data_IF_903242952617
#
_entry.id   IF_903242952617
#
_cell.length_a   1.000
_cell.length_b   1.000
_cell.length_c   1.000
_cell.angle_alpha   90.00
_cell.angle_beta   90.00
_cell.angle_gamma   90.00
#
_symmetry.space_group_name_H-M   'P 1'
#
loop_
_entity.id
_entity.type
_entity.pdbx_description
1 polymer ?
#
# COMPACT_ATOMS: atom_id res chain seq x y z
N UNK A 1 -8.56 -107.14 -69.12
CA UNK A 1 -8.37 -106.29 -68.13
C UNK A 1 -7.98 -104.75 -68.80
N UNK A 2 -7.25 -104.80 -70.00
CA UNK A 2 -6.51 -104.05 -70.58
C UNK A 2 -7.34 -102.47 -71.25
N UNK A 3 -8.11 -102.81 -72.08
CA UNK A 3 -8.97 -102.58 -73.27
C UNK A 3 -10.32 -101.41 -72.76
N UNK A 4 -10.54 -102.04 -71.62
CA UNK A 4 -11.67 -100.65 -70.52
C UNK A 4 -10.91 -99.93 -69.92
N UNK A 5 -9.82 -100.10 -69.34
CA UNK A 5 -8.53 -98.61 -69.20
C UNK A 5 -7.85 -97.62 -70.09
N UNK A 6 -8.04 -98.08 -71.65
CA UNK A 6 -7.93 -97.25 -72.72
C UNK A 6 -9.26 -96.64 -73.19
N UNK A 7 -10.44 -96.85 -72.62
CA UNK A 7 -11.55 -96.73 -73.18
C UNK A 7 -11.86 -95.38 -72.20
N UNK A 8 -11.47 -95.88 -71.13
CA UNK A 8 -11.64 -94.26 -69.98
C UNK A 8 -10.61 -93.36 -69.96
N UNK A 9 -8.93 -94.11 -70.10
CA UNK A 9 -7.64 -93.30 -70.50
C UNK A 9 -7.63 -92.03 -71.56
N UNK A 10 -8.68 -92.30 -72.61
CA UNK A 10 -8.27 -91.16 -73.66
C UNK A 10 -9.54 -90.38 -72.99
N UNK A 11 -10.08 -90.08 -72.35
CA UNK A 11 -11.25 -88.81 -72.14
C UNK A 11 -10.55 -87.96 -71.06
N UNK A 12 -9.09 -88.29 -70.51
CA UNK A 12 -8.44 -87.50 -69.57
C UNK A 12 -7.31 -87.05 -70.28
N UNK A 13 -7.09 -85.68 -70.63
CA UNK A 13 -6.00 -84.89 -70.81
C UNK A 13 -6.29 -83.37 -71.96
N UNK A 14 -7.32 -83.54 -72.58
CA UNK A 14 -7.41 -82.06 -73.44
C UNK A 14 -8.34 -81.28 -72.70
N UNK A 15 -8.47 -80.45 -72.05
CA UNK A 15 -9.47 -79.40 -71.60
C UNK A 15 -10.41 -78.97 -73.24
N UNK A 16 -11.49 -79.11 -73.87
CA UNK A 16 -11.81 -78.59 -74.55
C UNK A 16 -11.24 -76.99 -74.68
N UNK A 17 -10.65 -76.83 -75.79
CA UNK A 17 -10.47 -75.38 -76.42
C UNK A 17 -11.00 -74.07 -75.71
N UNK A 18 -12.25 -74.47 -76.03
CA UNK A 18 -13.05 -73.10 -75.21
C UNK A 18 -13.07 -72.93 -74.36
N UNK A 19 -12.94 -73.88 -73.16
CA UNK A 19 -12.90 -74.12 -72.20
C UNK A 19 -11.58 -73.61 -71.53
N UNK A 20 -10.81 -74.43 -72.21
CA UNK A 20 -9.04 -73.91 -71.80
C UNK A 20 -9.26 -72.38 -71.65
N UNK A 21 -9.26 -71.30 -73.16
CA UNK A 21 -9.55 -70.02 -73.18
C UNK A 21 -10.09 -69.35 -72.49
N UNK A 22 -11.38 -69.85 -71.81
CA UNK A 22 -12.33 -69.55 -70.55
C UNK A 22 -11.43 -69.45 -69.17
N UNK A 23 -11.04 -70.28 -68.88
CA UNK A 23 -9.45 -70.62 -67.71
C UNK A 23 -8.76 -69.86 -68.04
N UNK A 24 -8.09 -69.32 -69.31
CA UNK A 24 -7.08 -68.22 -69.32
C UNK A 24 -7.45 -66.67 -69.09
N UNK A 25 -8.84 -66.39 -69.48
CA UNK A 25 -9.36 -65.47 -69.13
C UNK A 25 -9.52 -64.99 -67.53
N UNK A 26 -10.72 -65.91 -66.92
CA UNK A 26 -10.98 -65.89 -65.69
C UNK A 26 -9.50 -66.13 -64.71
N UNK A 27 -8.69 -66.65 -65.00
CA UNK A 27 -7.17 -66.18 -64.48
C UNK A 27 -6.70 -65.26 -64.44
N UNK A 28 -6.77 -64.51 -65.97
CA UNK A 28 -5.97 -62.82 -66.11
C UNK A 28 -7.02 -62.17 -65.36
N UNK A 29 -8.86 -62.27 -65.36
CA UNK A 29 -9.30 -61.06 -64.75
C UNK A 29 -8.91 -60.92 -63.32
N UNK A 30 -8.81 -62.30 -62.86
CA UNK A 30 -8.54 -62.58 -61.05
C UNK A 30 -7.39 -62.44 -60.99
N UNK A 31 -5.85 -62.18 -61.31
CA UNK A 31 -5.08 -61.47 -61.64
C UNK A 31 -5.19 -60.07 -61.57
N UNK A 32 -5.93 -59.47 -62.59
CA UNK A 32 -6.48 -57.95 -62.68
C UNK A 32 -6.80 -57.67 -61.56
N UNK A 33 -8.47 -57.87 -61.02
CA UNK A 33 -8.51 -58.13 -59.58
C UNK A 33 -7.61 -58.23 -58.41
N UNK A 34 -7.03 -59.26 -58.23
CA UNK A 34 -5.96 -59.06 -57.06
C UNK A 34 -4.89 -58.26 -57.31
N UNK A 35 -4.67 -57.61 -58.64
CA UNK A 35 -3.50 -56.48 -58.38
C UNK A 35 -4.37 -54.70 -58.30
N UNK A 36 -5.45 -55.29 -58.84
CA UNK A 36 -6.51 -53.68 -58.01
C UNK A 36 -6.97 -53.62 -56.66
N UNK A 37 -6.89 -54.86 -56.24
CA UNK A 37 -7.27 -55.57 -54.48
C UNK A 37 -5.83 -54.32 -53.86
N UNK A 38 -4.51 -55.13 -54.56
CA UNK A 38 -3.57 -54.64 -53.59
C UNK A 38 -3.15 -53.53 -53.83
N UNK A 39 -3.65 -52.68 -54.52
CA UNK A 39 -3.10 -51.19 -54.44
C UNK A 39 -4.38 -50.26 -53.83
N UNK A 40 -5.26 -50.82 -53.73
CA UNK A 40 -6.36 -50.48 -52.57
C UNK A 40 -5.85 -50.53 -51.55
N UNK A 41 -5.53 -51.42 -51.10
CA UNK A 41 -5.08 -51.87 -49.91
C UNK A 41 -3.77 -51.04 -49.62
N UNK A 42 -2.85 -50.97 -50.53
CA UNK A 42 -1.89 -49.83 -49.98
C UNK A 42 -2.47 -48.34 -50.04
N UNK A 43 -3.18 -47.75 -51.03
CA UNK A 43 -4.17 -46.50 -50.87
C UNK A 43 -4.59 -46.15 -49.28
N UNK A 44 -5.66 -47.66 -48.83
CA UNK A 44 -5.71 -47.50 -47.63
C UNK A 44 -4.97 -47.33 -46.66
N UNK A 45 -3.87 -47.66 -46.33
CA UNK A 45 -3.04 -47.81 -45.55
C UNK A 45 -2.01 -46.77 -45.87
N UNK A 46 -1.67 -46.14 -46.68
CA UNK A 46 -1.64 -44.80 -46.67
C UNK A 46 -2.10 -43.44 -45.99
N UNK A 47 -3.51 -43.79 -46.39
CA UNK A 47 -4.41 -42.60 -45.79
C UNK A 47 -4.41 -43.13 -44.65
N UNK A 48 -4.45 -44.05 -44.27
CA UNK A 48 -4.51 -44.26 -42.10
C UNK A 48 -3.24 -43.81 -41.59
N UNK A 49 -2.17 -44.05 -42.62
CA UNK A 49 -0.90 -43.22 -41.78
C UNK A 49 -1.23 -41.92 -41.93
N UNK A 50 -2.03 -41.24 -42.61
CA UNK A 50 -1.82 -40.07 -43.12
C UNK A 50 -2.71 -39.38 -41.97
N UNK A 51 -3.77 -39.84 -41.74
CA UNK A 51 -5.07 -39.76 -40.90
C UNK A 51 -4.08 -39.74 -39.26
N UNK A 52 -3.59 -40.89 -39.58
CA UNK A 52 -2.78 -40.52 -37.71
C UNK A 52 -1.60 -39.47 -37.91
N UNK A 53 -1.07 -38.87 -38.54
CA UNK A 53 -0.18 -38.00 -38.40
C UNK A 53 -1.29 -36.31 -38.46
N UNK A 54 -1.86 -36.46 -38.88
CA UNK A 54 -3.30 -35.21 -38.79
C UNK A 54 -3.58 -35.15 -37.29
N UNK A 55 -3.71 -36.78 -36.40
CA UNK A 55 -4.28 -36.77 -35.51
C UNK A 55 -3.65 -35.94 -34.40
N UNK A 56 -1.82 -36.39 -34.85
CA UNK A 56 -0.46 -36.10 -34.12
C UNK A 56 -0.65 -34.73 -33.86
N UNK A 57 -0.84 -33.69 -35.11
CA UNK A 57 -0.54 -32.47 -35.62
C UNK A 57 -1.87 -31.58 -34.63
N UNK A 58 -2.72 -32.31 -34.67
CA UNK A 58 -4.08 -31.74 -33.71
C UNK A 58 -3.86 -31.83 -32.33
N UNK A 59 -3.39 -32.79 -31.40
CA UNK A 59 -3.13 -32.92 -30.39
C UNK A 59 -1.88 -32.60 -29.71
N UNK A 60 -0.73 -32.51 -30.63
CA UNK A 60 0.36 -31.14 -30.43
C UNK A 60 -0.08 -29.83 -29.70
N UNK A 61 -1.09 -29.73 -31.04
CA UNK A 61 -1.24 -27.96 -31.09
C UNK A 61 -2.31 -27.54 -29.75
N UNK A 62 -3.31 -29.08 -29.49
CA UNK A 62 -3.56 -28.96 -28.39
C UNK A 62 -3.43 -28.69 -27.02
N UNK A 63 -2.27 -29.63 -26.91
CA UNK A 63 -1.03 -29.73 -25.92
C UNK A 63 -0.70 -28.27 -25.40
N UNK A 64 -0.27 -28.02 -26.69
CA UNK A 64 0.36 -26.39 -26.67
C UNK A 64 -0.23 -25.18 -25.88
N UNK A 65 -2.14 -25.14 -26.62
CA UNK A 65 -2.63 -24.31 -25.99
C UNK A 65 -3.36 -24.74 -24.74
N UNK A 66 -3.14 -25.64 -24.33
CA UNK A 66 -3.51 -25.81 -22.95
C UNK A 66 -2.42 -25.70 -22.31
N UNK A 67 -1.16 -25.40 -22.92
CA UNK A 67 -0.18 -25.07 -21.48
C UNK A 67 -0.04 -23.71 -21.35
N UNK A 68 -0.33 -23.23 -22.79
CA UNK A 68 -0.78 -21.32 -22.91
C UNK A 68 -1.86 -21.10 -21.34
N UNK A 69 -2.90 -21.89 -21.64
CA UNK A 69 -4.27 -21.53 -20.88
C UNK A 69 -3.80 -21.53 -19.32
N UNK A 70 -3.03 -22.53 -18.93
CA UNK A 70 -2.43 -23.02 -17.94
C UNK A 70 -1.48 -21.23 -17.05
N UNK A 71 -0.60 -21.21 -18.20
CA UNK A 71 0.28 -19.85 -18.01
C UNK A 71 -0.30 -18.37 -18.08
N UNK A 72 -1.69 -18.14 -18.87
CA UNK A 72 -2.51 -17.13 -18.61
C UNK A 72 -3.39 -17.33 -17.50
N UNK A 73 -2.89 -18.37 -16.48
CA UNK A 73 -3.96 -18.16 -15.09
C UNK A 73 -2.91 -18.13 -13.76
N UNK A 74 -1.80 -17.68 -14.28
CA UNK A 74 -0.44 -17.71 -13.08
C UNK A 74 -0.82 -16.16 -12.54
N UNK A 75 -0.84 -16.10 -11.17
CA UNK A 75 -0.13 -14.92 -11.14
C UNK A 75 1.36 -14.40 -10.63
N UNK A 76 0.99 -13.12 -11.20
CA UNK A 76 2.26 -12.65 -11.27
C UNK A 76 3.33 -11.92 -9.91
N UNK A 77 4.05 -11.28 -10.16
CA UNK A 77 4.88 -10.57 -8.66
C UNK A 77 5.93 -9.73 -9.45
N UNK A 78 5.35 -9.44 -11.09
CA UNK A 78 5.99 -8.75 -11.65
C UNK A 78 5.35 -8.33 -13.36
N UNK A 79 5.03 -7.23 -12.76
CA UNK A 79 3.96 -6.81 -14.44
C UNK A 79 4.49 -6.90 -15.47
N UNK A 80 5.74 -5.40 -15.72
CA UNK A 80 6.23 -5.47 -16.85
C UNK A 80 6.64 -6.86 -17.56
N UNK A 81 7.27 -7.67 -16.53
CA UNK A 81 7.67 -8.82 -17.19
C UNK A 81 6.72 -9.73 -17.56
N UNK A 82 5.40 -9.48 -16.75
CA UNK A 82 4.15 -10.10 -17.27
C UNK A 82 3.81 -9.71 -18.75
N UNK A 83 3.40 -8.36 -18.68
CA UNK A 83 3.25 -7.88 -19.99
C UNK A 83 3.76 -8.44 -20.82
N UNK A 84 5.41 -8.24 -20.67
CA UNK A 84 6.08 -8.51 -22.18
C UNK A 84 6.43 -10.07 -22.36
N UNK A 85 5.73 -10.91 -21.44
CA UNK A 85 5.08 -12.33 -22.02
C UNK A 85 3.89 -12.38 -22.58
N UNK A 86 3.31 -11.69 -22.29
CA UNK A 86 1.79 -11.19 -22.23
C UNK A 86 1.89 -11.13 -24.39
N UNK A 87 2.55 -10.38 -24.25
CA UNK A 87 3.13 -9.87 -25.52
C UNK A 87 3.50 -10.94 -26.21
N UNK A 88 4.59 -11.77 -26.21
CA UNK A 88 4.72 -12.93 -26.88
C UNK A 88 4.09 -13.96 -27.10
N UNK A 89 3.36 -14.21 -26.01
CA UNK A 89 1.99 -15.19 -26.16
C UNK A 89 0.86 -14.89 -27.05
N UNK A 90 0.80 -13.73 -27.17
CA UNK A 90 0.06 -13.22 -28.36
C UNK A 90 0.32 -13.73 -29.84
N UNK A 91 1.72 -13.42 -29.84
CA UNK A 91 2.38 -14.20 -31.03
C UNK A 91 2.18 -15.00 -31.76
N UNK A 92 2.24 -16.14 -30.56
CA UNK A 92 2.49 -17.65 -30.52
C UNK A 92 1.11 -18.04 -30.96
N UNK A 93 0.46 -16.85 -30.48
CA UNK A 93 -1.21 -17.43 -30.51
C UNK A 93 -1.21 -17.42 -32.38
N UNK A 94 -0.97 -16.07 -32.42
CA UNK A 94 -1.54 -15.50 -34.00
C UNK A 94 -0.91 -16.91 -35.00
N UNK A 95 0.58 -17.32 -34.71
CA UNK A 95 1.40 -18.45 -35.04
C UNK A 95 0.33 -19.82 -35.07
N UNK A 96 -0.49 -20.30 -34.17
CA UNK A 96 -1.45 -21.20 -33.84
C UNK A 96 -2.98 -20.59 -34.99
N UNK A 97 -3.16 -19.34 -35.04
CA UNK A 97 -4.23 -19.73 -35.69
C UNK A 97 -3.78 -20.13 -37.30
N UNK A 98 -2.61 -19.29 -38.17
CA UNK A 98 -2.06 -20.16 -39.45
C UNK A 98 -2.09 -20.87 -39.06
N UNK A 99 -1.14 -21.87 -38.36
CA UNK A 99 -1.39 -23.69 -38.38
C UNK A 99 -2.38 -24.25 -38.58
N UNK A 100 -3.34 -23.60 -37.73
CA UNK A 100 -4.80 -24.17 -37.23
C UNK A 100 -5.29 -23.96 -39.08
N UNK A 101 -5.59 -23.07 -39.57
CA UNK A 101 -6.05 -22.86 -40.88
C UNK A 101 -5.57 -23.81 -41.96
N UNK A 102 -4.14 -24.02 -42.03
CA UNK A 102 -3.18 -24.75 -42.65
C UNK A 102 -3.37 -26.32 -42.87
N UNK A 103 -3.71 -26.68 -41.26
CA UNK A 103 -4.18 -27.73 -40.89
C UNK A 103 -5.78 -28.29 -41.01
N UNK A 104 -6.58 -27.42 -40.99
CA UNK A 104 -7.98 -27.41 -41.51
C UNK A 104 -8.62 -27.63 -43.16
N UNK A 105 -7.33 -27.11 -43.99
CA UNK A 105 -7.43 -26.78 -45.12
C UNK A 105 -7.19 -28.27 -45.58
N UNK A 106 -6.24 -28.99 -44.96
CA UNK A 106 -5.55 -30.07 -45.20
C UNK A 106 -6.94 -31.14 -45.18
N UNK A 107 -7.22 -31.10 -44.13
CA UNK A 107 -7.76 -32.09 -43.72
C UNK A 107 -9.15 -32.14 -44.28
N UNK A 108 -9.60 -31.19 -44.65
CA UNK A 108 -10.73 -30.69 -45.81
C UNK A 108 -10.84 -31.33 -46.89
N UNK A 109 -9.13 -31.65 -47.59
CA UNK A 109 -8.68 -32.14 -48.77
C UNK A 109 -8.95 -33.48 -48.86
N UNK A 110 -8.42 -34.24 -47.71
CA UNK A 110 -8.23 -35.17 -47.23
C UNK A 110 -9.76 -35.98 -47.05
N UNK A 111 -10.64 -34.67 -46.72
CA UNK A 111 -11.65 -35.62 -46.09
C UNK A 111 -12.63 -35.73 -47.36
N UNK A 112 -12.34 -34.91 -48.93
CA UNK A 112 -12.77 -35.15 -50.13
C UNK A 112 -12.65 -36.48 -50.72
N UNK A 113 -11.54 -36.85 -50.12
CA UNK A 113 -11.03 -38.33 -51.08
C UNK A 113 -11.46 -39.49 -49.93
N UNK A 114 -11.71 -39.24 -48.63
CA UNK A 114 -11.44 -39.94 -47.09
C UNK A 114 -12.22 -39.80 -46.46
N UNK A 115 -13.80 -39.72 -46.81
CA UNK A 115 -14.86 -39.35 -45.73
C UNK A 115 -15.11 -40.52 -44.89
N UNK A 116 -14.49 -41.37 -44.10
CA UNK A 116 -14.33 -42.41 -42.83
C UNK A 116 -13.83 -41.73 -41.79
N UNK A 117 -12.19 -41.69 -42.62
CA UNK A 117 -11.26 -41.01 -41.72
C UNK A 117 -11.09 -39.60 -41.09
N UNK A 118 -11.50 -38.64 -42.71
CA UNK A 118 -11.89 -37.55 -42.43
C UNK A 118 -12.96 -36.67 -41.30
N UNK A 119 -14.13 -37.81 -41.34
CA UNK A 119 -15.53 -36.61 -40.09
C UNK A 119 -14.57 -36.52 -38.64
N UNK A 120 -14.34 -37.94 -38.49
CA UNK A 120 -13.54 -37.97 -37.18
C UNK A 120 -12.47 -36.73 -36.80
N UNK A 121 -11.44 -36.16 -38.24
CA UNK A 121 -10.53 -35.58 -37.71
C UNK A 121 -11.27 -33.87 -37.83
N UNK A 122 -12.30 -33.89 -38.92
CA UNK A 122 -12.61 -32.37 -39.03
C UNK A 122 -13.37 -32.47 -37.53
N UNK A 123 -13.83 -32.88 -36.97
CA UNK A 123 -14.86 -32.90 -35.64
C UNK A 123 -13.55 -32.66 -34.64
N UNK A 124 -12.33 -33.31 -34.56
CA UNK A 124 -11.12 -32.56 -33.96
C UNK A 124 -10.58 -31.34 -33.91
N UNK A 125 -10.72 -31.23 -35.52
CA UNK A 125 -10.00 -29.85 -35.89
C UNK A 125 -11.42 -28.43 -35.26
N UNK A 126 -12.93 -28.92 -35.04
CA UNK A 126 -13.54 -27.88 -34.93
C UNK A 126 -13.13 -27.82 -33.67
N UNK A 127 -13.35 -28.68 -33.04
CA UNK A 127 -13.05 -28.50 -31.41
C UNK A 127 -11.72 -27.64 -30.57
N UNK A 128 -10.59 -28.25 -31.65
CA UNK A 128 -9.35 -27.35 -31.44
C UNK A 128 -9.47 -25.68 -32.21
N UNK A 129 -10.33 -25.74 -32.75
CA UNK A 129 -10.63 -24.02 -33.22
C UNK A 129 -11.39 -23.32 -31.95
N UNK A 130 -12.01 -23.86 -31.22
CA UNK A 130 -12.87 -23.46 -29.89
C UNK A 130 -11.98 -23.30 -28.88
N UNK A 131 -11.12 -24.64 -28.66
CA UNK A 131 -10.07 -24.30 -27.78
C UNK A 131 -9.12 -22.76 -28.48
N UNK A 132 -8.73 -22.90 -29.17
CA UNK A 132 -7.83 -22.10 -30.00
C UNK A 132 -8.75 -20.55 -29.40
N UNK A 133 -10.07 -20.39 -29.99
CA UNK A 133 -10.34 -19.12 -29.69
C UNK A 133 -11.07 -18.95 -28.26
N UNK A 134 -11.30 -20.06 -27.21
CA UNK A 134 -10.98 -19.41 -26.08
C UNK A 134 -9.75 -19.17 -25.61
N UNK A 135 -8.81 -19.32 -26.03
CA UNK A 135 -7.36 -19.21 -25.18
C UNK A 135 -7.21 -17.68 -25.85
N UNK A 136 -7.56 -17.29 -27.08
CA UNK A 136 -7.43 -15.74 -27.29
C UNK A 136 -8.50 -14.61 -26.40
N UNK A 137 -9.62 -15.52 -26.31
CA UNK A 137 -10.66 -14.18 -25.01
C UNK A 137 -9.72 -14.39 -23.68
N UNK A 138 -8.92 -15.31 -23.26
CA UNK A 138 -8.33 -15.60 -22.08
C UNK A 138 -7.29 -14.78 -22.04
N UNK A 139 -6.58 -14.89 -23.16
CA UNK A 139 -5.06 -13.49 -23.64
C UNK A 139 -5.64 -12.00 -23.29
N UNK A 140 -7.04 -11.73 -23.97
CA UNK A 140 -7.08 -10.34 -24.06
C UNK A 140 -7.79 -10.21 -22.69
N UNK A 141 -8.80 -10.85 -22.23
CA UNK A 141 -9.20 -10.78 -20.94
C UNK A 141 -7.68 -10.13 -19.95
N UNK A 142 -6.93 -11.01 -19.80
CA UNK A 142 -5.74 -10.79 -18.76
C UNK A 142 -4.65 -9.63 -19.49
N UNK A 143 -4.40 -9.29 -20.80
CA UNK A 143 -3.98 -8.03 -21.08
C UNK A 143 -4.37 -6.79 -20.71
N UNK A 144 -5.86 -6.57 -20.42
CA UNK A 144 -6.34 -5.43 -20.24
C UNK A 144 -6.57 -5.24 -17.94
N UNK A 145 -7.12 -7.02 -17.61
CA UNK A 145 -6.28 -6.89 -16.19
C UNK A 145 -5.14 -6.65 -15.95
N UNK A 146 -4.27 -6.55 -16.52
CA UNK A 146 -2.72 -6.48 -16.27
C UNK A 146 -2.71 -4.99 -16.66
N UNK A 147 -2.66 -4.83 -17.33
CA UNK A 147 -3.08 -2.85 -17.88
C UNK A 147 -3.41 -2.32 -16.34
N UNK A 148 -4.93 -2.60 -16.06
CA UNK A 148 -5.67 -1.90 -14.96
C UNK A 148 -4.57 -2.47 -13.77
N UNK A 149 -3.70 -3.70 -13.52
CA UNK A 149 -3.35 -3.76 -11.98
C UNK A 149 -1.99 -2.81 -12.06
N UNK A 150 -1.43 -2.81 -13.57
CA UNK A 150 -0.59 -1.53 -13.34
C UNK A 150 -0.74 0.07 -12.60
N UNK A 151 -2.17 0.27 -13.31
CA UNK A 151 -2.68 1.93 -12.76
C UNK A 151 -3.00 1.42 -10.88
N UNK A 152 -3.22 0.50 -10.87
CA UNK A 152 -3.33 0.25 -9.61
C UNK A 152 -2.07 0.17 -8.86
N UNK A 153 -1.47 -0.38 -8.91
CA UNK A 153 0.08 -1.00 -8.44
C UNK A 153 0.62 0.90 -8.17
N UNK A 154 0.89 1.43 -9.62
CA UNK A 154 1.26 2.65 -9.27
C UNK A 154 0.43 3.89 -8.09
N UNK A 155 -1.17 3.32 -8.35
CA UNK A 155 -1.75 4.42 -7.32
C UNK A 155 -1.69 3.60 -5.82
N UNK A 156 -0.79 3.02 -5.56
CA UNK A 156 -0.45 2.15 -3.81
C UNK A 156 0.09 2.56 -3.83
N UNK A 157 1.38 2.89 -4.66
CA UNK A 157 2.92 3.16 -4.42
C UNK A 157 2.69 4.99 -3.82
N UNK A 158 1.85 5.53 -4.87
CA UNK A 158 1.77 7.19 -4.61
C UNK A 158 1.33 7.49 -2.86
N UNK A 159 0.42 6.25 -2.61
CA UNK A 159 -0.42 6.29 -1.57
C UNK A 159 0.53 5.93 -0.31
N UNK A 160 1.82 4.98 -0.67
CA UNK A 160 2.64 3.91 0.10
C UNK A 160 3.26 5.67 0.78
N UNK A 161 3.66 6.16 -0.35
CA UNK A 161 4.87 7.27 -0.30
C UNK A 161 4.46 8.42 0.52
N UNK A 162 2.94 8.86 0.43
CA UNK A 162 2.38 9.81 1.34
C UNK A 162 2.30 9.51 3.44
N UNK A 163 1.96 8.35 2.86
CA UNK A 163 1.68 7.64 4.72
C UNK A 163 3.25 7.54 5.11
N UNK A 164 4.46 7.00 4.64
CA UNK A 164 5.38 6.50 4.83
C UNK A 164 6.08 8.22 5.19
N UNK A 165 5.77 9.39 4.46
CA UNK A 165 6.24 10.96 4.59
C UNK A 165 5.96 11.44 5.49
N UNK A 166 4.51 10.74 6.16
CA UNK A 166 3.48 11.12 7.36
C UNK A 166 4.00 10.68 8.58
N UNK A 167 4.33 9.41 8.31
CA UNK A 167 5.13 8.63 9.69
C UNK A 167 6.76 9.34 10.31
N UNK A 168 7.40 9.24 8.71
CA UNK A 168 8.69 10.42 9.36
C UNK A 168 8.54 11.33 10.05
N UNK A 169 7.42 12.57 9.54
CA UNK A 169 6.93 13.40 10.41
C UNK A 169 6.77 13.21 11.19
N UNK A 170 5.90 12.43 12.02
CA UNK A 170 5.35 12.14 13.20
C UNK A 170 6.46 11.43 13.51
N UNK A 171 7.31 10.39 13.64
CA UNK A 171 8.57 10.34 14.34
C UNK A 171 9.29 11.79 15.00
N UNK A 172 9.45 12.39 14.31
CA UNK A 172 10.15 13.76 14.09
C UNK A 172 9.92 14.25 15.15
N UNK A 173 8.38 14.59 15.12
CA UNK A 173 7.72 15.16 15.82
C UNK A 173 7.76 14.63 17.07
N UNK A 174 7.42 13.48 17.54
CA UNK A 174 7.15 12.68 18.72
C UNK A 174 8.62 12.69 19.50
N UNK A 175 9.78 12.61 18.86
CA UNK A 175 11.15 12.76 19.25
C UNK A 175 11.44 13.55 19.62
N UNK A 176 11.15 15.10 18.69
CA UNK A 176 11.73 16.06 19.04
C UNK A 176 11.95 16.12 20.36
N UNK A 177 12.59 17.42 20.93
CA UNK A 177 12.52 18.09 22.67
C UNK A 177 11.69 19.29 22.63
N UNK A 178 11.31 18.98 23.69
CA UNK A 178 9.92 19.87 23.87
C UNK A 178 10.87 21.22 24.57
N UNK A 179 9.94 22.55 24.04
CA UNK A 179 10.83 23.99 24.32
C UNK A 179 9.69 24.54 25.98
N UNK A 180 10.43 24.46 26.62
CA UNK A 180 9.35 25.13 27.87
C UNK A 180 9.61 26.31 28.42
N UNK A 181 10.66 27.27 27.52
CA UNK A 181 10.84 28.63 27.82
C UNK A 181 9.21 29.73 28.17
N UNK A 182 8.38 29.21 27.56
CA UNK A 182 7.30 30.58 27.02
C UNK A 182 5.78 29.34 27.20
N UNK A 183 4.60 30.13 27.99
CA UNK A 183 3.20 29.84 27.30
C UNK A 183 3.23 29.82 25.43
N UNK A 184 3.75 30.53 25.05
CA UNK A 184 3.80 30.99 23.45
C UNK A 184 4.05 29.88 22.98
N UNK A 185 5.72 29.27 23.49
CA UNK A 185 6.84 28.06 22.69
C UNK A 185 5.61 27.24 22.98
N UNK A 186 5.30 26.49 23.82
CA UNK A 186 4.39 25.51 24.33
C UNK A 186 2.73 25.68 23.59
N UNK A 187 2.11 26.75 23.06
CA UNK A 187 1.13 26.81 22.13
C UNK A 187 1.61 26.61 21.14
N UNK A 188 3.16 27.17 20.59
CA UNK A 188 3.42 26.64 18.94
C UNK A 188 3.69 24.84 18.89
N UNK A 189 4.34 24.97 19.77
CA UNK A 189 4.61 22.95 19.52
C UNK A 189 2.86 22.12 19.95
N UNK A 190 1.92 22.68 20.64
CA UNK A 190 0.56 21.95 20.54
C UNK A 190 0.00 22.34 19.40
N UNK A 191 0.24 23.08 18.47
CA UNK A 191 -0.54 23.51 17.10
C UNK A 191 0.29 22.63 16.69
N UNK A 192 1.17 22.30 16.31
CA UNK A 192 2.42 21.75 15.56
C UNK A 192 1.35 19.80 15.77
N UNK A 193 1.50 19.83 16.88
CA UNK A 193 0.82 18.31 17.45
C UNK A 193 -0.05 18.44 17.24
N UNK A 194 -1.13 19.29 17.25
CA UNK A 194 -2.82 18.71 16.54
C UNK A 194 -2.91 18.85 14.70
N UNK A 195 -1.85 20.04 14.46
CA UNK A 195 -2.10 19.59 12.94
C UNK A 195 -1.82 18.60 12.56
N UNK A 196 -0.92 17.51 13.09
CA UNK A 196 -0.01 16.31 12.58
C UNK A 196 -1.40 15.51 12.78
N UNK A 197 -2.04 15.59 14.14
CA UNK A 197 -3.55 14.31 14.66
C UNK A 197 -4.32 14.94 13.36
N UNK A 198 -4.72 16.26 12.99
CA UNK A 198 -5.81 16.07 12.14
C UNK A 198 -5.00 15.56 10.60
N UNK A 199 -3.95 15.65 10.48
CA UNK A 199 -3.54 14.96 9.51
C UNK A 199 -3.17 13.32 8.72
N UNK A 200 -3.72 13.27 10.70
CA UNK A 200 -3.60 11.57 10.57
C UNK A 200 -5.28 10.67 10.56
N UNK A 201 -6.70 11.35 10.28
CA UNK A 201 -7.59 11.16 10.02
C UNK A 201 -7.84 10.86 8.22
N UNK A 202 -6.47 11.29 7.60
CA UNK A 202 -6.99 11.26 5.83
C UNK A 202 -5.93 9.51 5.96
N UNK A 203 -4.89 9.41 6.66
CA UNK A 203 -4.16 8.11 6.55
C UNK A 203 -5.33 6.92 6.84
N UNK A 204 -5.82 6.83 7.63
CA UNK A 204 -6.92 5.86 7.61
C UNK A 204 -7.51 5.42 6.61
N UNK A 205 -8.17 6.44 5.57
CA UNK A 205 -9.12 6.46 4.46
C UNK A 205 -8.16 5.99 3.59
N UNK A 206 -6.58 6.32 3.60
CA UNK A 206 -5.28 5.86 2.77
C UNK A 206 -5.25 4.51 2.79
N UNK A 207 -5.08 4.11 4.07
CA UNK A 207 -5.05 2.20 4.52
C UNK A 207 -6.12 1.96 3.81
N UNK A 208 -7.34 1.96 4.20
CA UNK A 208 -8.55 1.62 3.21
C UNK A 208 -8.73 1.64 1.91
N UNK A 209 -8.12 2.83 1.17
CA UNK A 209 -7.96 2.64 -0.10
C UNK A 209 -6.82 1.96 -0.92
N UNK A 210 -5.44 1.69 -0.10
CA UNK A 210 -4.91 0.82 -0.44
C UNK A 210 -4.87 -0.59 -0.21
N UNK A 211 -5.96 -1.08 0.65
CA UNK A 211 -6.83 -2.36 1.03
C UNK A 211 -7.59 -2.68 -0.06
N UNK A 212 -8.53 -1.89 -1.12
CA UNK A 212 -8.94 -1.79 -1.99
C UNK A 212 -8.08 -2.10 -2.84
N UNK A 213 -7.36 -1.47 -3.05
CA UNK A 213 -6.14 -1.98 -4.60
C UNK A 213 -5.86 -2.77 -4.63
N UNK A 214 -5.39 -3.49 -3.54
CA UNK A 214 -5.07 -5.29 -3.01
C UNK A 214 -6.24 -5.59 -3.63
N UNK A 215 -7.31 -5.64 -3.23
CA UNK A 215 -8.06 -6.90 -3.84
C UNK A 215 -8.43 -6.57 -5.08
N UNK A 216 -8.64 -5.34 -6.05
CA UNK A 216 -8.46 -5.56 -7.50
C UNK A 216 -7.01 -6.18 -7.74
N UNK A 217 -5.99 -5.61 -7.24
CA UNK A 217 -4.55 -7.03 -7.50
C UNK A 217 -5.02 -8.25 -7.44
N UNK A 218 -5.49 -8.76 -6.74
CA UNK A 218 -5.31 -10.03 -6.29
C UNK A 218 -5.71 -11.17 -7.20
N UNK A 219 -6.08 -10.61 -8.35
CA UNK A 219 -6.97 -11.70 -9.29
C UNK A 219 -5.72 -12.15 -10.49
N UNK A 220 -4.44 -11.30 -10.50
CA UNK A 220 -3.37 -11.38 -11.26
C UNK A 220 -2.13 -11.17 -11.23
N UNK A 221 -2.17 -10.30 -9.63
CA UNK A 221 -1.24 -10.30 -8.68
C UNK A 221 -0.91 -10.82 -7.51
N UNK A 222 0.45 -11.43 -6.68
CA UNK A 222 0.86 -11.71 -5.56
C UNK A 222 0.69 -10.77 -4.70
N UNK A 223 -0.44 -10.41 -3.63
CA UNK A 223 -0.38 -9.53 -2.65
C UNK A 223 -0.58 -9.83 -1.27
N UNK A 224 0.09 -10.91 -1.10
CA UNK A 224 0.29 -10.74 0.41
C UNK A 224 1.26 -10.20 1.38
N UNK A 225 2.66 -9.96 0.44
CA UNK A 225 3.54 -9.22 1.25
C UNK A 225 3.21 -7.59 1.62
N UNK A 226 2.16 -7.25 0.18
CA UNK A 226 1.80 -5.67 0.24
C UNK A 226 0.53 -5.50 1.56
N UNK A 227 -0.34 -6.48 1.75
CA UNK A 227 -1.13 -6.59 2.80
C UNK A 227 -0.53 -6.70 3.74
N UNK A 228 0.66 -7.19 3.86
CA UNK A 228 1.07 -7.30 5.15
C UNK A 228 1.99 -5.97 5.68
N UNK A 229 2.49 -5.42 4.49
CA UNK A 229 3.12 -3.84 4.85
C UNK A 229 1.86 -2.78 5.59
N UNK A 230 0.41 -2.69 4.58
CA UNK A 230 -0.88 -2.25 5.27
C UNK A 230 -0.98 -2.17 6.23
N UNK A 231 -1.08 -3.56 7.07
CA UNK A 231 -1.32 -3.94 8.07
C UNK A 231 0.04 -3.67 9.41
N UNK A 232 0.63 -3.49 8.83
CA UNK A 232 2.27 -3.36 9.77
C UNK A 232 1.97 -1.29 9.78
N UNK A 233 2.05 -0.75 8.91
CA UNK A 233 1.58 1.13 8.35
C UNK A 233 0.71 1.26 9.24
N UNK A 234 -0.79 0.32 9.56
CA UNK A 234 -1.79 1.27 10.25
C UNK A 234 -1.14 1.09 11.52
N UNK A 235 -0.61 -0.28 12.04
CA UNK A 235 -0.05 -0.49 13.36
C UNK A 235 0.53 1.03 13.76
N UNK A 236 1.45 0.96 12.87
CA UNK A 236 2.81 2.03 13.32
C UNK A 236 1.81 3.76 12.95
N UNK A 237 1.17 3.73 12.29
CA UNK A 237 -0.01 4.99 12.20
C UNK A 237 -0.54 5.07 13.67
N UNK A 238 -1.51 4.57 13.96
CA UNK A 238 -2.14 4.28 15.55
C UNK A 238 -1.11 4.13 16.55
N UNK A 239 0.36 3.67 16.31
CA UNK A 239 0.75 3.60 17.66
C UNK A 239 1.46 5.03 17.93
N UNK A 240 1.91 5.91 16.37
CA UNK A 240 2.11 7.05 16.49
C UNK A 240 1.19 8.06 16.83
N UNK A 241 -0.37 7.84 16.76
CA UNK A 241 -1.28 8.38 17.00
C UNK A 241 -1.08 8.68 18.30
N UNK A 242 -1.38 7.80 18.75
CA UNK A 242 -1.91 7.66 20.29
C UNK A 242 -0.69 8.43 21.59
N UNK A 243 0.65 7.89 20.98
CA UNK A 243 1.73 9.14 21.52
C UNK A 243 1.57 10.85 21.51
N UNK A 244 1.17 10.64 19.71
CA UNK A 244 0.83 12.23 19.59
C UNK A 244 -0.73 12.72 20.36
N UNK A 245 -1.27 12.12 20.86
CA UNK A 245 -2.38 12.44 21.69
C UNK A 245 -2.21 12.96 23.31
N UNK A 246 -1.45 11.62 23.46
CA UNK A 246 -0.86 12.33 25.14
C UNK A 246 -0.38 13.15 25.11
N UNK A 247 1.01 13.53 24.17
CA UNK A 247 2.01 14.40 24.00
C UNK A 247 1.58 15.51 24.05
N UNK A 248 0.37 16.08 23.58
CA UNK A 248 -0.63 16.85 22.86
C UNK A 248 -1.55 17.18 24.41
N UNK A 249 -1.90 16.54 24.76
CA UNK A 249 -2.76 16.87 25.96
C UNK A 249 -1.79 17.41 26.99
N UNK A 250 -0.42 16.53 27.22
CA UNK A 250 0.50 17.39 28.05
C UNK A 250 1.04 18.58 27.97
N UNK A 251 1.00 18.71 26.40
CA UNK A 251 1.29 20.34 25.89
C UNK A 251 0.26 21.62 26.17
N UNK A 252 -0.61 20.95 25.88
CA UNK A 252 -2.16 21.94 26.87
C UNK A 252 -1.93 22.25 27.99
N UNK A 253 -1.86 21.03 28.95
CA UNK A 253 -2.10 21.31 30.49
C UNK A 253 -0.80 22.54 30.76
N UNK A 254 0.09 21.83 30.34
CA UNK A 254 1.61 22.82 30.85
C UNK A 254 1.76 24.26 30.06
N UNK A 255 1.49 24.60 28.59
CA UNK A 255 0.99 25.88 28.56
C UNK A 255 0.02 26.78 29.17
N UNK A 256 -1.06 25.86 29.84
CA UNK A 256 -1.81 26.70 30.56
C UNK A 256 -1.64 27.01 31.93
N UNK A 257 -0.80 25.97 32.67
CA UNK A 257 -0.05 26.36 33.58
C UNK A 257 1.04 27.34 33.37
N UNK A 258 1.99 27.32 32.33
CA UNK A 258 3.09 28.23 32.08
C UNK A 258 2.61 29.52 31.95
N UNK A 259 1.08 29.54 31.32
CA UNK A 259 0.40 31.09 31.20
C UNK A 259 -0.20 31.23 32.24
N UNK A 260 -0.43 30.84 33.40
CA UNK A 260 -0.68 31.54 34.84
C UNK A 260 0.34 31.96 35.41
N UNK A 261 1.25 30.87 34.93
CA UNK A 261 2.83 32.06 35.77
C UNK A 261 3.01 33.13 35.53
N UNK A 262 3.43 32.75 33.91
CA UNK A 262 3.53 33.86 33.07
C UNK A 262 2.85 35.39 34.10
N UNK A 263 1.16 35.43 34.31
CA UNK A 263 0.43 36.23 34.28
C UNK A 263 0.89 36.93 35.77
N UNK A 264 0.87 35.82 36.65
CA UNK A 264 1.39 36.58 38.17
C UNK A 264 2.72 36.89 38.31
N UNK A 265 3.43 36.09 37.67
CA UNK A 265 4.90 37.22 37.79
C UNK A 265 5.16 38.23 36.65
N UNK A 266 3.81 38.49 36.03
CA UNK A 266 4.06 40.13 35.13
C UNK A 266 3.23 40.83 36.68
N UNK A 267 2.28 40.05 37.29
CA UNK A 267 1.74 41.02 37.66
C UNK A 267 2.42 41.55 39.33
N UNK A 268 3.26 40.89 39.70
CA UNK A 268 4.33 40.84 40.74
C UNK A 268 5.53 41.96 40.56
N UNK A 269 5.67 41.36 39.60
CA UNK A 269 6.94 42.88 38.78
C UNK A 269 6.29 44.19 38.68
N UNK A 270 4.74 44.32 37.89
CA UNK A 270 4.47 45.51 37.77
C UNK A 270 4.26 46.05 39.57
N UNK A 271 3.57 45.56 40.61
CA UNK A 271 3.49 45.59 41.84
C UNK A 271 4.92 45.84 42.52
N UNK A 272 5.77 45.51 42.12
CA UNK A 272 7.40 45.62 42.86
C UNK A 272 8.03 47.18 42.29
N UNK A 273 7.41 47.41 40.98
CA UNK A 273 8.05 48.96 39.92
C UNK A 273 7.25 49.91 40.66
N UNK A 274 5.99 49.53 40.45
CA UNK A 274 4.71 50.52 41.20
C UNK A 274 5.44 50.85 42.60
N UNK A 275 5.80 49.82 43.39
CA UNK A 275 5.96 49.98 45.15
C UNK A 275 7.25 50.57 44.75
N UNK A 276 8.01 50.13 43.94
CA UNK A 276 9.75 51.08 44.29
C UNK A 276 9.57 52.30 43.84
N UNK A 277 9.03 52.96 42.56
CA UNK A 277 8.28 54.10 42.35
C UNK A 277 7.79 55.08 43.74
N UNK A 278 7.06 55.05 43.95
CA UNK A 278 6.36 55.40 45.08
C UNK A 278 7.48 55.55 46.55
N UNK A 279 8.45 54.16 47.06
CA UNK A 279 9.90 54.92 47.59
C UNK A 279 10.59 55.49 46.76
N UNK A 280 10.78 55.83 45.61
CA UNK A 280 11.66 56.51 45.41
C UNK A 280 11.47 58.15 44.88
N UNK A 281 10.39 58.63 44.94
CA UNK A 281 9.66 59.79 44.70
C UNK A 281 10.61 60.86 45.37
N UNK A 282 11.12 61.53 44.79
CA UNK A 282 11.54 62.79 45.12
C UNK A 282 11.04 63.55 45.65
N UNK A 283 9.64 64.51 45.44
CA UNK A 283 9.19 65.21 45.76
C UNK A 283 8.08 64.81 47.05
N UNK A 284 8.48 63.25 47.38
CA UNK A 284 8.49 63.02 49.23
C UNK A 284 9.19 63.81 50.04
N UNK A 285 10.56 64.31 49.69
CA UNK A 285 10.77 65.10 51.00
C UNK A 285 10.74 66.56 50.43
N UNK A 286 9.81 67.19 49.83
CA UNK A 286 8.83 68.31 49.90
C UNK A 286 7.63 68.34 50.51
N UNK A 287 7.35 67.53 50.69
CA UNK A 287 5.73 67.36 51.73
C UNK A 287 5.94 67.70 52.97
N UNK A 288 4.98 68.26 53.84
CA UNK A 288 4.77 68.10 55.32
C UNK A 288 5.13 66.81 56.05
N UNK A 289 5.42 66.76 56.82
CA UNK A 289 5.69 65.48 58.17
C UNK A 289 4.10 64.99 58.29
N UNK A 290 3.17 65.22 57.51
CA UNK A 290 2.08 64.85 57.92
C UNK A 290 1.89 63.91 56.46
N UNK A 291 2.43 64.74 55.50
CA UNK A 291 1.90 63.90 54.17
C UNK A 291 2.84 63.20 53.71
N UNK A 292 4.17 63.23 54.51
CA UNK A 292 5.01 62.09 54.39
C UNK A 292 4.69 60.92 55.28
N UNK A 293 4.37 61.11 56.53
CA UNK A 293 3.16 59.56 56.76
C UNK A 293 2.29 59.41 56.41
N UNK A 294 1.52 59.71 55.49
CA UNK A 294 0.33 59.60 54.69
C UNK A 294 1.13 58.70 53.73
N UNK A 295 1.65 59.37 52.72
CA UNK A 295 2.60 58.62 51.94
C UNK A 295 3.47 57.12 52.23
N UNK A 296 3.85 57.30 53.50
CA UNK A 296 4.79 55.79 53.86
C UNK A 296 3.45 55.06 54.54
N UNK A 297 2.24 55.48 55.08
CA UNK A 297 1.34 54.70 55.33
C UNK A 297 0.57 53.76 54.22
N UNK A 298 0.29 54.72 52.97
CA UNK A 298 0.34 54.03 51.65
C UNK A 298 1.41 52.75 51.01
N UNK A 299 2.30 53.42 51.43
CA UNK A 299 3.56 52.39 51.04
C UNK A 299 3.58 51.47 51.52
N UNK A 300 3.48 51.32 52.62
CA UNK A 300 3.19 50.36 54.04
C UNK A 300 2.28 49.37 53.22
N UNK A 301 0.86 49.82 52.59
CA UNK A 301 -0.56 49.13 52.41
C UNK A 301 0.12 48.36 51.19
N UNK A 302 0.67 48.90 50.00
CA UNK A 302 1.24 48.61 48.49
C UNK A 302 2.21 47.09 49.06
N UNK A 303 3.08 47.57 50.05
CA UNK A 303 3.96 46.34 50.52
C UNK A 303 2.85 45.04 51.05
N UNK A 304 2.33 45.32 52.01
CA UNK A 304 1.50 44.38 52.30
C UNK A 304 0.71 43.76 51.27
N UNK A 305 -0.12 44.72 50.09
CA UNK A 305 -0.37 43.43 49.44
C UNK A 305 0.97 42.92 47.79
N UNK A 306 2.08 42.98 48.50
CA UNK A 306 2.76 42.31 47.72
C UNK A 306 2.85 40.89 48.59
N UNK A 307 2.35 40.39 49.38
CA UNK A 307 2.92 39.29 50.04
C UNK A 307 1.93 37.91 49.23
N UNK A 308 0.31 38.34 49.00
CA UNK A 308 -0.43 37.29 48.52
C UNK A 308 -0.13 36.88 46.99
N UNK A 309 0.48 38.00 46.18
CA UNK A 309 1.12 38.06 44.85
C UNK A 309 2.63 37.50 44.99
N UNK A 310 3.12 37.11 45.80
CA UNK A 310 4.61 36.43 45.63
C UNK A 310 4.39 35.23 45.86
N UNK A 311 3.01 34.86 47.12
CA UNK A 311 2.43 33.69 47.56
C UNK A 311 1.87 33.02 46.20
N UNK A 312 0.70 33.56 45.42
CA UNK A 312 0.39 32.97 44.05
C UNK A 312 1.64 33.18 43.14
N UNK A 313 2.44 33.54 42.75
CA UNK A 313 3.72 33.07 41.99
C UNK A 313 4.42 32.02 42.52
N UNK A 314 4.57 31.63 43.48
CA UNK A 314 4.99 30.30 44.71
C UNK A 314 4.32 28.93 44.39
N UNK A 315 2.71 29.31 44.40
CA UNK A 315 1.87 28.18 44.16
C UNK A 315 1.82 28.04 42.24
N UNK A 316 1.87 28.79 41.50
CA UNK A 316 2.17 28.20 40.29
C UNK A 316 3.26 28.23 39.41
N UNK A 317 4.50 28.21 40.04
CA UNK A 317 5.89 27.75 40.08
C UNK A 317 5.77 26.63 40.35
N UNK A 318 5.47 26.26 41.56
CA UNK A 318 5.00 24.73 42.11
C UNK A 318 4.02 24.10 41.57
N UNK A 319 3.34 24.63 41.05
CA UNK A 319 2.10 23.95 39.93
C UNK A 319 2.84 23.51 38.26
N UNK A 320 3.61 23.82 37.70
CA UNK A 320 4.33 23.57 36.51
C UNK A 320 4.47 22.30 36.13
N UNK A 321 3.73 21.97 35.34
CA UNK A 321 4.56 20.31 34.90
C UNK A 321 5.32 20.25 33.64
N UNK A 322 6.80 20.94 33.85
CA UNK A 322 7.51 20.92 33.33
C UNK A 322 8.57 19.49 34.33
N UNK A 323 9.43 19.33 33.35
CA UNK A 323 10.74 18.34 34.14
C UNK A 323 11.45 19.18 34.99
N UNK A 324 11.65 18.29 35.98
CA UNK A 324 12.63 19.33 37.42
C UNK A 324 14.01 19.38 36.49
N UNK A 325 14.75 18.87 35.57
CA UNK A 325 15.99 19.38 35.23
C UNK A 325 15.74 20.45 34.62
N UNK A 326 14.52 20.59 34.13
CA UNK A 326 14.30 22.64 33.48
C UNK A 326 13.74 23.28 34.33
N UNK A 327 12.73 22.77 35.24
CA UNK A 327 12.55 23.78 36.47
C UNK A 327 13.95 24.80 36.84
N UNK A 328 14.98 24.05 37.11
CA UNK A 328 15.92 24.62 37.83
C UNK A 328 17.13 25.36 36.75
N UNK A 329 16.26 25.17 35.55
CA UNK A 329 17.23 25.90 34.26
C UNK A 329 16.46 27.12 33.74
N UNK A 330 15.52 27.38 34.06
CA UNK A 330 14.34 28.03 33.47
C UNK A 330 14.62 29.66 33.81
N UNK A 331 14.60 30.49 32.67
CA UNK A 331 14.71 31.72 32.87
C UNK A 331 13.71 32.27 34.08
N UNK A 332 12.48 32.18 33.35
CA UNK A 332 11.18 32.28 33.91
C UNK A 332 10.81 32.05 35.39
N UNK A 333 11.80 31.05 35.81
CA UNK A 333 11.90 30.75 37.41
C UNK A 333 13.14 31.49 37.99
N UNK A 334 14.42 31.65 37.11
CA UNK A 334 14.87 32.05 37.95
C UNK A 334 14.82 33.84 38.18
N UNK A 335 13.89 34.28 37.24
CA UNK A 335 13.09 35.95 37.11
C UNK A 335 11.97 35.95 38.48
N UNK A 336 11.10 34.56 38.82
CA UNK A 336 10.10 34.65 39.52
C UNK A 336 11.17 34.58 41.08
N UNK A 337 12.27 33.79 41.26
CA UNK A 337 13.05 34.11 42.27
C UNK A 337 13.72 35.09 42.87
N UNK A 338 13.92 36.19 41.71
CA UNK A 338 14.29 37.11 41.89
C UNK A 338 13.70 38.39 42.34
N UNK A 339 12.38 38.28 42.17
CA UNK A 339 11.23 39.17 42.06
C UNK A 339 10.49 38.90 43.71
N UNK A 340 10.69 37.86 43.79
CA UNK A 340 10.63 37.45 45.10
C UNK A 340 11.48 38.35 46.66
N UNK A 341 12.72 37.96 46.11
CA UNK A 341 14.09 38.53 47.16
C UNK A 341 13.58 40.03 47.24
N UNK A 342 13.25 40.76 45.84
CA UNK A 342 13.42 42.24 45.97
C UNK A 342 12.24 42.25 46.33
N UNK A 343 10.87 42.03 46.47
CA UNK A 343 9.97 42.29 46.83
C UNK A 343 10.01 42.14 48.64
N UNK A 344 10.60 41.17 48.95
CA UNK A 344 11.27 40.87 50.41
C UNK A 344 12.06 41.72 50.82
N UNK A 345 13.39 42.34 49.78
CA UNK A 345 14.11 43.20 50.20
C UNK A 345 13.53 45.02 50.58
N UNK A 346 12.47 44.75 49.55
CA UNK A 346 11.88 46.52 49.79
C UNK A 346 10.64 46.18 50.81
N UNK A 347 9.68 45.15 50.88
CA UNK A 347 9.29 45.52 52.41
C UNK A 347 10.04 45.76 53.42
N UNK A 348 10.98 45.11 53.80
CA UNK A 348 12.00 45.23 54.51
C UNK A 348 12.68 46.88 54.90
N UNK A 349 13.06 47.06 54.06
CA UNK A 349 13.31 48.57 53.63
C UNK A 349 11.61 49.64 54.12
N UNK A 350 10.86 49.56 53.43
CA UNK A 350 9.79 50.53 53.96
C UNK A 350 9.49 50.46 55.20
N UNK A 351 9.44 49.14 55.62
CA UNK A 351 9.30 49.37 57.51
C UNK A 351 10.33 49.88 58.19
N UNK A 352 11.74 49.52 57.95
CA UNK A 352 12.66 50.40 58.32
C UNK A 352 12.95 51.80 58.47
N UNK A 353 12.13 52.18 56.87
CA UNK A 353 11.96 53.77 57.20
C UNK A 353 10.96 54.19 57.86
N UNK A 354 9.82 53.67 57.41
CA UNK A 354 8.69 53.94 58.24
C UNK A 354 8.87 54.36 60.07
N UNK A 355 9.52 52.88 60.39
CA UNK A 355 9.73 52.94 62.50
C UNK A 355 11.21 54.15 62.45
N UNK A 356 12.18 54.56 61.30
CA UNK A 356 12.91 55.77 62.17
C UNK A 356 11.75 56.90 61.79
N UNK A 357 11.09 57.55 60.95
CA UNK A 357 10.14 58.32 61.05
C UNK A 357 9.06 58.54 61.82
N UNK A 358 8.70 57.32 62.41
CA UNK A 358 7.73 57.64 64.04
C UNK A 358 8.48 57.56 65.21
N UNK A 359 9.48 57.74 65.43
CA UNK A 359 10.64 57.65 66.42
C UNK A 359 10.80 58.96 66.91
N UNK A 360 10.80 60.45 66.11
CA UNK A 360 10.87 61.78 66.18
C UNK A 360 9.50 61.86 66.07
N UNK A 361 8.30 61.83 65.97
CA UNK A 361 6.95 62.13 66.64
C UNK A 361 6.48 61.45 67.49
N UNK A 362 6.84 60.76 68.18
CA UNK A 362 6.80 60.34 69.77
C UNK A 362 7.11 61.00 70.48
N UNK A 363 7.78 62.16 70.42
CA UNK A 363 8.77 63.25 71.05
C UNK A 363 8.36 64.27 70.69
N UNK A 364 6.63 64.96 70.40
CA UNK A 364 6.46 65.90 70.59
C UNK A 364 4.77 66.21 71.63
#
# INVERSE_FOLDING_TARGET
MSEQKNKYLGLYTILPSELSLQLAEVALDLGTIHDQIQDKVKEVEQDKATSQEFSQQIQKIAKDLTTILTQLRAKTDNLVQATTEQKVLGEELNGYNVKLMELDEAVQKFSEHNGQLGKPLAKKIGKLSELHQQTIRQAESRLSQLSQAASHLEEYNETLELILKWIDKAKILVHGKIAWNSANQLREQYISHQTMLEESEEIHNDLEAMTEKLQCLASVYYTEKMSQQVAELGRETEELRQVIKIRLQNLHDAAKDMRKFETELKNLQFALEQAQTTLTSPEVGRLSLKEQLSHRQHLLSEMESLKPKVHAVQICQSALRIPEDVVTNLPLCHAALHLQEEASRLQHTAIQQYNIMQAPCGHQ
#
